data_IF_136457535520
#
_entry.id   IF_136457535520
#
_cell.length_a   1.000
_cell.length_b   1.000
_cell.length_c   1.000
_cell.angle_alpha   90.00
_cell.angle_beta   90.00
_cell.angle_gamma   90.00
#
_symmetry.space_group_name_H-M   'P 1'
#
loop_
_entity.id
_entity.type
_entity.pdbx_description
1 polymer ?
#
# COMPACT_ATOMS: atom_id res chain seq x y z
N UNK A 1 -7.46 9.23 -12.91
CA UNK A 1 -5.89 9.22 -12.35
C UNK A 1 -5.38 10.51 -12.52
N UNK A 2 -4.92 11.26 -11.57
CA UNK A 2 -4.41 12.76 -12.28
C UNK A 2 -3.22 12.44 -13.09
N UNK A 3 -3.00 11.20 -12.78
CA UNK A 3 -1.44 10.91 -13.74
C UNK A 3 -2.22 10.78 -15.21
N UNK A 4 -3.32 10.15 -15.27
CA UNK A 4 -3.96 9.47 -16.78
C UNK A 4 -4.93 10.40 -16.98
N UNK A 5 -5.06 11.83 -16.41
CA UNK A 5 -5.55 13.10 -16.95
C UNK A 5 -5.33 14.06 -17.10
N UNK A 6 -3.62 14.28 -16.67
CA UNK A 6 -3.31 15.51 -17.22
C UNK A 6 -3.50 16.55 -16.39
N UNK A 7 -4.36 16.30 -14.93
CA UNK A 7 -4.01 17.51 -14.02
C UNK A 7 -3.32 17.18 -12.97
N UNK A 8 -2.98 18.87 -12.43
CA UNK A 8 -2.04 18.76 -11.45
C UNK A 8 -2.38 18.44 -10.22
N UNK A 9 -1.54 17.29 -9.05
CA UNK A 9 -2.05 16.92 -7.91
C UNK A 9 -2.40 18.24 -7.01
N UNK A 10 -1.69 19.26 -7.52
CA UNK A 10 -1.81 20.36 -6.36
C UNK A 10 -2.76 20.97 -7.25
N UNK A 11 -3.86 20.78 -7.79
CA UNK A 11 -5.04 21.39 -7.95
C UNK A 11 -6.17 20.98 -7.33
N UNK A 12 -5.96 20.07 -6.53
CA UNK A 12 -7.30 19.43 -5.54
C UNK A 12 -7.77 20.23 -4.32
N UNK A 13 -8.94 20.72 -3.99
CA UNK A 13 -9.27 21.04 -2.87
C UNK A 13 -8.88 20.61 -1.69
N UNK A 14 -8.57 20.79 -0.74
CA UNK A 14 -8.25 20.14 0.65
C UNK A 14 -9.80 19.23 1.27
N UNK A 15 -10.61 19.57 0.90
CA UNK A 15 -11.63 18.67 1.19
C UNK A 15 -11.31 17.04 0.59
N UNK A 16 -11.74 17.30 -0.90
CA UNK A 16 -11.26 16.00 -2.07
C UNK A 16 -9.63 15.39 -1.52
N UNK A 17 -9.29 15.84 -1.07
CA UNK A 17 -7.62 15.44 -0.90
C UNK A 17 -8.18 14.59 0.71
N UNK A 18 -8.83 15.27 1.36
CA UNK A 18 -9.07 14.26 2.82
C UNK A 18 -9.83 12.80 2.56
N UNK A 19 -10.75 13.44 1.42
CA UNK A 19 -11.89 12.43 1.27
C UNK A 19 -11.29 11.42 0.29
N UNK A 20 -9.83 11.73 -0.17
CA UNK A 20 -9.14 10.60 -1.44
C UNK A 20 -8.22 9.96 -0.27
N UNK A 21 -7.50 10.27 0.94
CA UNK A 21 -6.75 10.16 1.88
C UNK A 21 -7.73 9.12 2.85
N UNK A 22 -8.72 8.95 3.26
CA UNK A 22 -9.58 7.95 3.76
C UNK A 22 -9.78 7.12 2.78
N UNK A 23 -10.12 7.38 1.50
CA UNK A 23 -10.66 6.18 0.69
C UNK A 23 -8.90 5.29 0.48
N UNK A 24 -7.97 6.23 0.47
CA UNK A 24 -6.72 5.15 -0.35
C UNK A 24 -6.25 4.35 1.48
N UNK A 25 -6.73 5.04 2.49
CA UNK A 25 -6.05 4.62 4.13
C UNK A 25 -7.34 2.76 3.98
N UNK A 26 -8.18 3.38 3.40
CA UNK A 26 -9.28 2.35 3.92
C UNK A 26 -8.89 0.93 2.92
N UNK A 27 -8.55 1.13 1.81
CA UNK A 27 -7.98 0.42 0.30
C UNK A 27 -6.79 -0.39 0.90
N UNK A 28 -6.10 -0.11 1.28
CA UNK A 28 -4.36 -0.15 1.99
C UNK A 28 -4.51 -1.33 2.06
N UNK A 29 -3.79 -2.37 1.69
CA UNK A 29 -3.33 -3.87 1.87
C UNK A 29 -3.28 -3.88 3.56
N UNK A 30 -2.10 -2.69 3.63
CA UNK A 30 -1.68 -3.22 4.90
C UNK A 30 -2.45 -2.91 6.28
N UNK A 31 -2.94 -2.34 6.29
CA UNK A 31 -4.56 -1.96 7.16
C UNK A 31 -5.51 -3.24 7.36
N UNK A 32 -5.28 -3.67 6.43
CA UNK A 32 -6.05 -5.44 6.57
C UNK A 32 -5.43 -6.37 7.20
N UNK A 33 -3.68 -6.31 6.81
CA UNK A 33 -2.86 -7.32 7.12
C UNK A 33 -3.10 -8.46 8.52
N UNK A 34 -3.95 -8.25 9.40
CA UNK A 34 -5.10 -8.52 10.63
C UNK A 34 -5.52 -10.07 9.79
N UNK A 35 -6.84 -9.17 8.86
CA UNK A 35 -7.46 -10.18 8.21
C UNK A 35 -6.99 -11.60 7.33
N UNK A 36 -5.18 -11.47 6.92
CA UNK A 36 -4.93 -12.16 6.17
C UNK A 36 -4.64 -13.56 6.90
N UNK A 37 -5.26 -14.99 6.39
CA UNK A 37 -4.94 -16.25 7.58
C UNK A 37 -3.61 -16.99 6.22
N UNK A 38 -4.07 -16.91 5.12
CA UNK A 38 -3.25 -17.95 3.86
C UNK A 38 -1.76 -17.43 3.60
N UNK A 39 -1.09 -18.65 3.72
CA UNK A 39 0.36 -18.69 3.93
C UNK A 39 0.19 -18.08 2.87
N UNK A 40 1.50 -17.06 2.67
CA UNK A 40 2.21 -16.05 1.77
C UNK A 40 3.31 -16.05 1.34
N UNK A 41 3.72 -16.25 -0.11
CA UNK A 41 4.95 -16.10 -0.57
C UNK A 41 5.28 -14.74 -0.89
N UNK A 42 6.52 -14.26 -0.55
CA UNK A 42 6.55 -12.73 -0.74
C UNK A 42 7.68 -12.67 -1.77
N UNK A 43 7.67 -12.36 -2.96
CA UNK A 43 8.97 -11.93 -4.20
C UNK A 43 8.89 -10.56 -3.90
N UNK A 44 10.28 -9.78 -3.82
CA UNK A 44 10.48 -8.33 -3.66
C UNK A 44 11.93 -8.70 -4.54
N UNK A 45 11.73 -7.65 -5.41
CA UNK A 45 13.69 -7.02 -6.21
C UNK A 45 14.66 -6.09 -5.16
N UNK A 46 15.44 -6.49 -4.86
CA UNK A 46 16.24 -5.65 -4.33
C UNK A 46 16.54 -4.54 -4.69
N UNK A 47 16.34 -4.57 -5.93
CA UNK A 47 16.72 -3.20 -6.84
C UNK A 47 15.88 -2.57 -7.91
N UNK A 48 14.82 -2.50 -7.70
CA UNK A 48 13.47 -2.64 -8.39
C UNK A 48 13.27 -1.06 -8.50
N UNK A 49 13.62 -0.17 -9.35
CA UNK A 49 13.57 1.81 -9.59
C UNK A 49 12.35 1.92 -9.40
N UNK A 50 11.32 0.78 -9.92
CA UNK A 50 9.86 1.45 -9.72
C UNK A 50 9.02 1.34 -8.24
N UNK A 51 9.47 0.64 -7.75
CA UNK A 51 8.66 0.54 -6.31
C UNK A 51 9.67 0.19 -5.36
N UNK A 52 8.88 0.88 -4.32
CA UNK A 52 10.76 0.70 -3.37
C UNK A 52 10.05 -1.03 -2.33
N UNK A 53 11.18 -1.28 -2.16
CA UNK A 53 11.47 -2.75 -1.52
C UNK A 53 11.06 -2.68 -0.20
N UNK A 54 11.02 -1.58 0.72
CA UNK A 54 10.84 -1.18 1.71
C UNK A 54 9.29 -1.43 1.84
N UNK A 55 8.20 -1.75 1.51
CA UNK A 55 6.87 -1.57 0.99
C UNK A 55 6.57 -3.06 1.33
N UNK A 56 7.16 -4.39 0.53
CA UNK A 56 7.15 -5.25 0.46
C UNK A 56 7.36 -5.78 1.81
N UNK A 57 8.49 -5.44 2.32
CA UNK A 57 9.48 -5.70 3.56
C UNK A 57 8.41 -5.60 4.71
N UNK A 58 7.61 -4.51 4.75
CA UNK A 58 6.80 -4.41 5.70
C UNK A 58 5.47 -5.38 6.07
N UNK A 59 5.14 -5.27 4.81
CA UNK A 59 4.19 -6.60 4.40
C UNK A 59 4.53 -7.77 5.23
N UNK A 60 5.79 -8.32 5.02
CA UNK A 60 6.11 -9.47 5.21
C UNK A 60 6.36 -9.45 6.71
N UNK A 61 7.08 -8.33 7.07
CA UNK A 61 6.77 -8.12 8.48
C UNK A 61 5.71 -7.98 9.41
N UNK A 62 4.71 -7.43 9.10
CA UNK A 62 2.94 -7.74 9.50
C UNK A 62 2.78 -8.95 9.94
N UNK A 63 2.92 -9.37 8.33
CA UNK A 63 2.40 -11.19 8.34
C UNK A 63 2.89 -12.33 9.19
N UNK A 64 4.06 -12.04 9.43
CA UNK A 64 4.81 -12.44 10.35
C UNK A 64 4.61 -12.59 11.84
N UNK A 65 4.22 -11.11 12.15
CA UNK A 65 3.74 -10.68 13.61
C UNK A 65 2.44 -11.39 13.84
N UNK A 66 1.63 -11.27 12.65
CA UNK A 66 0.29 -12.26 13.06
C UNK A 66 -0.11 -13.29 12.74
N UNK A 67 1.34 -14.13 13.17
CA UNK A 67 1.45 -15.53 12.89
C UNK A 67 1.15 -16.41 11.46
N UNK A 68 1.21 -15.25 10.41
CA UNK A 68 0.41 -16.02 9.18
C UNK A 68 1.90 -16.52 8.62
N UNK A 69 1.62 -18.22 8.04
CA UNK A 69 2.88 -18.59 7.62
C UNK A 69 3.68 -17.80 6.85
N UNK A 70 5.20 -17.33 6.47
CA UNK A 70 5.48 -16.59 5.35
C UNK A 70 6.53 -17.05 5.01
#
# INVERSE_FOLDING_TARGET
CAASTGQSYDDMSANETSEMVVKMFQCSPIVHAHKVKAPTLMLIGKNDLRVPSSQGKHWYHRLKANGVKT
#
